data_IF_573254182087
#
_entry.id   IF_573254182087
#
_cell.length_a   1.000
_cell.length_b   1.000
_cell.length_c   1.000
_cell.angle_alpha   90.00
_cell.angle_beta   90.00
_cell.angle_gamma   90.00
#
_symmetry.space_group_name_H-M   'P 1'
#
loop_
_entity.id
_entity.type
_entity.pdbx_description
1 polymer ?
#
# COMPACT_ATOMS: atom_id res chain seq x y z
N UNK A 1 -23.30 20.22 2.16
CA UNK A 1 -22.24 19.23 1.20
C UNK A 1 -22.41 18.22 1.32
N UNK A 2 -22.35 17.08 0.18
CA UNK A 2 -22.36 16.01 0.23
C UNK A 2 -21.17 16.09 1.81
N UNK A 3 -21.42 14.68 2.33
CA UNK A 3 -20.16 13.72 3.30
C UNK A 3 -19.07 13.38 2.28
N UNK A 4 -18.16 13.94 3.31
CA UNK A 4 -16.27 13.61 2.53
C UNK A 4 -16.72 11.95 2.16
N UNK A 5 -16.52 11.47 1.39
CA UNK A 5 -15.92 9.75 0.90
C UNK A 5 -14.91 10.18 0.90
N UNK A 6 -14.59 8.93 1.81
CA UNK A 6 -13.02 9.12 1.87
C UNK A 6 -11.96 9.63 2.09
N UNK A 7 -11.34 9.34 3.46
CA UNK A 7 -10.55 10.70 3.81
C UNK A 7 -9.38 9.91 4.12
N UNK A 8 -8.63 10.01 2.41
CA UNK A 8 -7.33 9.72 2.05
C UNK A 8 -6.83 10.76 1.33
N UNK A 9 -5.31 10.74 1.69
CA UNK A 9 -4.36 11.82 1.20
C UNK A 9 -4.80 11.89 -0.85
N UNK A 10 -4.85 11.01 -1.41
CA UNK A 10 -5.51 11.00 -2.56
C UNK A 10 -7.01 11.25 -2.77
N UNK A 11 -7.99 11.51 -1.55
CA UNK A 11 -9.00 11.65 -1.94
C UNK A 11 -9.28 13.29 -1.47
N UNK A 12 -8.22 14.21 -0.57
CA UNK A 12 -8.36 15.56 -0.88
C UNK A 12 -7.40 16.21 -1.82
N UNK A 13 -6.62 15.22 -2.95
CA UNK A 13 -6.35 15.97 -3.86
C UNK A 13 -7.42 15.77 -4.99
N UNK A 14 -8.50 14.79 -4.72
CA UNK A 14 -9.82 14.45 -5.59
C UNK A 14 -10.87 15.41 -5.41
N UNK A 15 -10.83 15.85 -4.29
CA UNK A 15 -12.42 16.73 -3.37
C UNK A 15 -11.77 18.20 -4.21
N UNK A 16 -10.31 18.09 -4.06
CA UNK A 16 -9.70 19.77 -4.99
C UNK A 16 -9.99 19.79 -6.23
N UNK A 17 -9.27 18.74 -7.26
CA UNK A 17 -9.26 18.30 -8.54
C UNK A 17 -10.94 18.88 -9.23
N UNK A 18 -11.73 17.97 -8.50
CA UNK A 18 -13.30 18.11 -8.41
C UNK A 18 -13.88 19.73 -8.60
N UNK A 19 -13.21 20.43 -7.94
CA UNK A 19 -13.86 21.72 -7.29
C UNK A 19 -13.21 22.85 -8.55
N UNK A 20 -11.92 22.08 -9.24
CA UNK A 20 -11.41 22.95 -10.62
C UNK A 20 -12.40 22.15 -11.90
N UNK A 21 -13.25 21.10 -11.67
CA UNK A 21 -13.99 21.02 -13.30
C UNK A 21 -13.75 19.75 -13.55
N UNK A 22 -12.46 18.78 -12.50
CA UNK A 22 -12.27 17.72 -13.12
C UNK A 22 -12.77 16.63 -12.56
N UNK A 23 -13.55 15.39 -13.57
CA UNK A 23 -14.31 14.10 -12.97
C UNK A 23 -12.91 13.02 -12.66
N UNK A 24 -13.54 12.35 -11.18
CA UNK A 24 -12.47 11.29 -10.90
C UNK A 24 -13.67 9.76 -11.57
N UNK A 25 -12.80 8.86 -12.13
CA UNK A 25 -13.21 7.32 -11.58
C UNK A 25 -12.12 6.71 -11.11
N UNK A 26 -12.72 6.10 -9.64
CA UNK A 26 -12.29 5.28 -9.05
C UNK A 26 -12.17 3.75 -9.50
N UNK A 27 -11.47 2.62 -9.51
CA UNK A 27 -11.69 1.12 -10.08
C UNK A 27 -10.58 0.62 -8.87
N UNK A 28 -11.60 -0.21 -8.59
CA UNK A 28 -11.69 -1.16 -7.12
C UNK A 28 -10.57 -2.44 -7.71
N UNK A 29 -9.85 -2.53 -7.41
CA UNK A 29 -8.79 -3.76 -7.26
C UNK A 29 -9.62 -5.25 -7.70
N UNK A 30 -8.92 -6.33 -8.26
CA UNK A 30 -9.56 -7.32 -7.83
C UNK A 30 -9.26 -7.81 -6.48
N UNK A 31 -9.94 -9.24 -6.11
CA UNK A 31 -9.73 -9.27 -4.58
C UNK A 31 -8.10 -10.02 -4.59
N UNK A 32 -7.42 -10.37 -5.27
CA UNK A 32 -6.22 -10.37 -4.82
C UNK A 32 -5.24 -9.12 -4.91
N UNK A 33 -6.35 -7.99 -5.02
CA UNK A 33 -4.87 -6.48 -5.58
C UNK A 33 -4.94 -6.22 -6.33
N UNK A 34 -4.58 -6.69 -7.55
CA UNK A 34 -4.21 -6.44 -9.14
C UNK A 34 -5.05 -5.61 -9.85
N UNK A 35 -4.64 -4.61 -10.39
CA UNK A 35 -5.91 -4.00 -11.65
C UNK A 35 -6.19 -4.87 -12.66
N UNK A 36 -7.47 -5.02 -13.08
CA UNK A 36 -7.90 -5.33 -14.45
C UNK A 36 -8.08 -4.18 -15.24
N UNK A 37 -7.05 -4.93 -16.10
CA UNK A 37 -7.24 -4.20 -17.22
C UNK A 37 -8.08 -4.08 -18.31
N UNK A 38 -8.97 -4.92 -18.62
CA UNK A 38 -10.10 -4.18 -19.20
C UNK A 38 -11.32 -3.68 -18.71
N UNK A 39 -11.42 -3.59 -17.00
CA UNK A 39 -11.95 -2.33 -16.41
C UNK A 39 -10.86 -1.31 -16.65
N UNK A 40 -9.83 -0.98 -16.67
CA UNK A 40 -9.27 0.26 -16.75
C UNK A 40 -9.59 0.64 -18.27
N UNK A 41 -9.52 -0.40 -19.11
CA UNK A 41 -10.16 0.01 -20.82
C UNK A 41 -11.40 0.62 -20.52
N UNK A 42 -12.00 0.26 -19.59
CA UNK A 42 -13.47 0.13 -20.06
C UNK A 42 -13.86 1.61 -19.17
N UNK A 43 -12.89 2.13 -18.70
CA UNK A 43 -13.19 3.69 -17.92
C UNK A 43 -12.54 4.41 -18.52
N UNK A 44 -11.46 4.12 -19.93
CA UNK A 44 -10.76 5.33 -20.02
C UNK A 44 -11.61 6.04 -21.60
N UNK A 45 -12.16 7.29 -21.75
CA UNK A 45 -12.82 7.86 -22.28
C UNK A 45 -12.16 8.79 -23.32
N UNK A 46 -12.65 9.49 -24.16
CA UNK A 46 -11.47 10.70 -24.96
C UNK A 46 -11.60 11.32 -24.06
N UNK A 47 -12.20 11.78 -22.81
CA UNK A 47 -11.74 12.76 -21.85
C UNK A 47 -11.03 12.52 -20.40
N UNK A 48 -10.77 11.06 -21.04
CA UNK A 48 -9.48 10.91 -20.01
C UNK A 48 -7.91 11.62 -20.28
N UNK A 49 -7.71 12.65 -19.18
CA UNK A 49 -6.18 12.89 -19.34
C UNK A 49 -4.95 12.65 -18.71
N UNK A 50 -5.53 11.75 -17.56
CA UNK A 50 -4.43 11.15 -16.87
C UNK A 50 -5.38 9.69 -15.96
N UNK A 51 -3.77 8.61 -15.40
CA UNK A 51 -4.06 7.86 -15.24
C UNK A 51 -3.25 7.47 -14.30
N UNK A 52 -3.95 7.34 -13.00
CA UNK A 52 -2.37 7.88 -11.83
C UNK A 52 -2.66 6.02 -11.08
N UNK A 53 -1.33 5.42 -10.65
CA UNK A 53 -1.42 4.09 -10.10
C UNK A 53 -0.35 4.14 -9.00
N UNK A 54 -0.74 3.10 -8.02
CA UNK A 54 0.38 3.06 -7.27
C UNK A 54 1.18 1.69 -8.14
N UNK A 55 2.51 1.96 -7.57
CA UNK A 55 3.20 0.52 -8.29
C UNK A 55 3.11 -0.44 -7.50
N UNK A 56 3.04 -0.34 -6.13
CA UNK A 56 3.30 -1.28 -5.07
C UNK A 56 2.25 -0.54 -3.84
N UNK A 57 1.15 -1.44 -3.60
CA UNK A 57 0.34 -0.79 -2.56
C UNK A 57 0.80 -1.07 -1.14
N UNK A 58 0.80 0.26 -0.51
CA UNK A 58 1.37 0.49 1.00
C UNK A 58 0.73 -0.43 1.98
N UNK A 59 -0.10 -0.80 1.95
CA UNK A 59 -0.71 -2.15 2.87
C UNK A 59 -0.77 -3.92 2.85
N UNK A 60 -0.91 -3.79 1.12
CA UNK A 60 -1.01 -5.40 0.84
C UNK A 60 0.32 -6.06 -0.15
N UNK A 61 0.71 -4.45 0.08
CA UNK A 61 2.29 -4.75 -1.22
C UNK A 61 2.45 -5.49 -2.08
N UNK A 62 1.07 -5.73 -2.82
CA UNK A 62 0.93 -6.25 -4.20
C UNK A 62 1.51 -5.08 -5.24
N UNK A 63 1.89 -5.68 -6.36
CA UNK A 63 2.59 -5.05 -7.55
C UNK A 63 1.75 -5.07 -8.47
N UNK A 64 2.14 -3.71 -9.23
CA UNK A 64 1.05 -3.71 -10.69
C UNK A 64 1.43 -3.89 -11.62
N UNK A 65 1.21 -4.25 -12.82
CA UNK A 65 1.75 -4.94 -13.93
C UNK A 65 2.03 -3.15 -14.73
N UNK A 66 2.79 -1.95 -14.36
CA UNK A 66 3.00 -0.87 -15.13
C UNK A 66 3.40 -1.05 -16.58
N UNK A 67 4.36 -2.22 -16.80
CA UNK A 67 4.10 -2.42 -18.28
C UNK A 67 3.56 -2.96 -19.49
N UNK A 68 1.88 -3.51 -18.78
CA UNK A 68 0.95 -3.85 -19.55
C UNK A 68 0.13 -2.65 -19.43
N UNK A 69 -0.25 -1.79 -18.57
CA UNK A 69 -1.02 -0.52 -17.74
C UNK A 69 -0.18 0.43 -19.31
N UNK A 70 1.20 0.46 -18.53
CA UNK A 70 1.62 1.92 -19.61
C UNK A 70 1.63 1.83 -21.17
N UNK A 71 1.72 0.58 -21.49
CA UNK A 71 1.77 0.25 -22.56
C UNK A 71 -0.04 0.69 -23.49
N UNK A 72 -0.39 0.40 -22.77
CA UNK A 72 -2.24 0.32 -23.26
C UNK A 72 -2.22 1.81 -23.06
N UNK A 73 -1.52 2.51 -22.19
CA UNK A 73 -1.70 4.29 -21.94
C UNK A 73 -1.06 5.20 -23.20
N UNK A 74 0.02 4.28 -23.28
CA UNK A 74 0.61 5.24 -24.42
C UNK A 74 0.44 5.03 -26.08
N UNK A 75 -0.69 3.87 -25.93
CA UNK A 75 -1.37 3.51 -27.46
C UNK A 75 -2.31 5.25 -27.67
N UNK A 76 -2.97 4.90 -26.08
CA UNK A 76 -4.10 6.16 -26.43
C UNK A 76 -3.39 7.25 -25.74
N UNK A 77 -2.69 7.52 -25.81
CA UNK A 77 -1.88 9.26 -26.05
C UNK A 77 -2.32 9.73 -24.46
N UNK A 78 -2.78 8.62 -22.91
CA UNK A 78 -3.12 9.55 -21.63
C UNK A 78 -1.89 9.79 -21.26
N UNK A 79 -1.96 10.30 -20.32
CA UNK A 79 -0.75 10.66 -19.37
C UNK A 79 -0.66 9.17 -18.42
N UNK A 80 0.29 8.92 -17.80
CA UNK A 80 0.62 7.78 -17.03
C UNK A 80 1.58 8.63 -15.66
N UNK A 81 0.38 9.23 -14.64
CA UNK A 81 1.42 8.80 -13.64
C UNK A 81 1.55 7.60 -12.43
N UNK A 82 2.75 7.70 -12.15
CA UNK A 82 2.93 5.84 -10.62
C UNK A 82 3.73 6.54 -9.81
N UNK A 83 2.31 6.30 -8.91
CA UNK A 83 3.17 6.52 -7.52
C UNK A 83 3.86 5.54 -7.22
N UNK A 84 5.40 5.44 -7.22
CA UNK A 84 5.98 4.40 -6.68
C UNK A 84 6.83 4.63 -5.09
N UNK A 85 5.97 5.19 -4.44
CA UNK A 85 6.74 5.80 -3.40
C UNK A 85 7.38 4.19 -2.53
N UNK A 86 6.89 3.60 -2.74
CA UNK A 86 6.79 1.66 -2.10
C UNK A 86 7.78 1.31 -2.24
N UNK A 87 8.16 1.33 -3.91
CA UNK A 87 8.78 0.53 -4.79
C UNK A 87 10.35 0.23 -4.90
N UNK A 88 10.74 1.90 -4.91
CA UNK A 88 12.77 1.60 -4.58
C UNK A 88 13.12 0.68 -3.93
N UNK A 89 14.35 0.09 -4.41
CA UNK A 89 14.88 -1.01 -3.40
C UNK A 89 14.18 -2.38 -3.47
N UNK A 90 12.97 -2.77 -3.98
CA UNK A 90 12.22 -3.89 -3.46
C UNK A 90 11.67 -3.76 -4.69
N UNK A 91 11.55 -3.29 -5.85
CA UNK A 91 11.02 -3.36 -7.39
C UNK A 91 11.61 -3.09 -8.09
N UNK A 92 12.35 -3.39 -9.30
CA UNK A 92 12.72 -2.52 -10.58
C UNK A 92 11.78 -1.64 -11.09
N UNK A 93 12.35 -0.60 -11.77
CA UNK A 93 11.87 1.02 -11.85
C UNK A 93 11.97 1.24 -13.18
N UNK A 94 11.75 1.19 -14.86
CA UNK A 94 11.67 1.81 -15.70
C UNK A 94 10.81 2.67 -16.37
N UNK A 95 10.91 3.66 -16.12
CA UNK A 95 10.28 4.75 -16.38
C UNK A 95 10.00 4.75 -18.11
N UNK A 96 11.34 4.31 -18.96
CA UNK A 96 10.90 4.23 -19.81
C UNK A 96 10.02 2.87 -20.87
N UNK A 97 10.76 1.64 -20.14
CA UNK A 97 9.95 0.24 -20.17
C UNK A 97 8.18 0.49 -19.73
N UNK A 98 8.26 0.79 -18.63
CA UNK A 98 6.40 1.38 -18.78
C UNK A 98 6.02 2.21 -18.85
N UNK A 99 6.32 2.91 -20.06
CA UNK A 99 6.04 4.37 -20.52
C UNK A 99 5.57 5.56 -19.41
N UNK A 100 5.99 5.48 -18.08
CA UNK A 100 5.67 6.15 -17.60
C UNK A 100 5.89 7.88 -17.36
N UNK A 101 5.03 8.51 -17.71
CA UNK A 101 4.99 10.29 -17.55
C UNK A 101 5.44 10.99 -16.58
N UNK A 102 4.87 10.68 -15.52
CA UNK A 102 5.10 10.91 -13.98
C UNK A 102 5.06 10.35 -13.06
N UNK A 103 6.01 10.22 -12.27
CA UNK A 103 6.25 9.68 -10.85
C UNK A 103 6.99 9.93 -9.50
N UNK A 104 6.31 9.59 -8.68
CA UNK A 104 6.35 10.05 -7.39
C UNK A 104 7.36 8.80 -6.62
N UNK A 105 8.06 9.40 -5.73
CA UNK A 105 8.77 8.73 -5.34
C UNK A 105 9.34 8.98 -3.81
N UNK A 106 9.48 8.55 -2.35
CA UNK A 106 9.70 8.96 -1.02
C UNK A 106 11.01 8.38 -0.79
N UNK A 107 12.09 9.39 0.01
CA UNK A 107 13.26 8.88 0.44
C UNK A 107 13.24 7.78 1.79
N UNK A 108 12.36 8.55 2.58
CA UNK A 108 12.10 7.70 3.76
C UNK A 108 11.39 6.19 3.92
N UNK A 109 10.93 5.36 2.57
CA UNK A 109 10.48 4.37 2.36
C UNK A 109 11.67 3.16 2.29
N UNK A 110 13.25 4.23 1.86
CA UNK A 110 14.22 3.54 1.49
C UNK A 110 15.59 3.93 2.64
N UNK A 111 14.99 3.47 3.82
CA UNK A 111 16.47 4.17 4.66
C UNK A 111 16.39 5.77 4.77
N UNK A 112 16.15 5.90 3.45
CA UNK A 112 16.82 7.93 3.62
C UNK A 112 16.12 8.87 4.34
N UNK A 113 16.87 9.96 4.39
CA UNK A 113 15.87 10.82 4.69
C UNK A 113 14.50 11.57 4.94
N UNK A 114 14.29 11.58 6.27
CA UNK A 114 12.28 11.58 5.94
C UNK A 114 12.26 13.61 5.72
N UNK A 115 11.41 13.68 4.90
CA UNK A 115 10.34 15.18 4.25
C UNK A 115 11.50 15.25 3.23
N UNK A 116 11.83 14.61 2.58
CA UNK A 116 12.49 14.62 1.16
C UNK A 116 11.85 13.69 0.21
N UNK A 117 11.35 14.01 -0.98
CA UNK A 117 10.73 13.19 -2.07
C UNK A 117 11.07 13.62 -3.41
N UNK A 118 10.94 12.98 -4.45
CA UNK A 118 11.06 13.27 -5.73
C UNK A 118 9.86 13.02 -6.68
N UNK A 119 10.17 14.01 -8.09
CA UNK A 119 8.75 13.24 -8.77
C UNK A 119 9.98 13.67 -10.41
N UNK A 120 9.57 12.43 -10.81
CA UNK A 120 9.81 12.26 -12.55
C UNK A 120 9.09 13.11 -13.37
N UNK A 121 9.44 13.72 -14.41
CA UNK A 121 8.82 14.29 -15.40
C UNK A 121 9.64 14.40 -16.85
N UNK A 122 8.83 13.17 -17.31
CA UNK A 122 9.42 12.80 -18.63
C UNK A 122 9.59 14.06 -19.48
N UNK A 123 10.38 13.99 -20.18
CA UNK A 123 10.65 15.40 -21.18
C UNK A 123 10.83 14.81 -22.78
N UNK A 124 10.70 13.81 -22.93
CA UNK A 124 10.34 13.46 -24.55
C UNK A 124 9.32 11.90 -24.60
N UNK A 125 7.82 11.81 -24.51
CA UNK A 125 7.32 13.12 -25.05
C UNK A 125 6.91 14.10 -23.82
N UNK A 126 7.22 15.21 -24.37
CA UNK A 126 7.06 16.57 -23.11
C UNK A 126 6.04 16.68 -22.64
N UNK A 127 5.84 16.66 -20.99
CA UNK A 127 4.57 16.68 -20.49
C UNK A 127 5.06 18.41 -19.50
N UNK A 128 4.25 18.56 -19.71
CA UNK A 128 3.74 20.06 -19.01
C UNK A 128 3.19 20.02 -17.52
N UNK A 129 3.71 20.63 -16.59
CA UNK A 129 3.25 20.63 -15.41
C UNK A 129 3.41 22.23 -14.98
N UNK A 130 1.95 22.90 -14.40
CA UNK A 130 1.71 24.13 -13.83
C UNK A 130 2.32 24.17 -12.36
N UNK A 131 3.87 24.67 -11.89
CA UNK A 131 4.20 24.87 -10.52
C UNK A 131 2.76 25.65 -9.66
N UNK A 132 2.78 24.79 -8.41
CA UNK A 132 1.97 25.11 -7.34
C UNK A 132 2.72 25.96 -6.46
N UNK A 133 4.11 26.18 -6.20
CA UNK A 133 4.87 27.08 -5.96
C UNK A 133 5.53 27.83 -6.18
N UNK A 134 5.27 28.73 -6.29
CA UNK A 134 6.06 30.19 -6.79
C UNK A 134 7.01 30.89 -6.36
N UNK A 135 8.31 31.42 -7.13
CA UNK A 135 9.31 32.58 -6.45
C UNK A 135 10.65 32.01 -7.21
N UNK A 136 12.07 31.76 -6.84
CA UNK A 136 12.90 32.06 -7.25
C UNK A 136 12.96 31.37 -8.34
N UNK A 137 12.56 30.08 -9.13
CA UNK A 137 12.43 29.22 -10.09
C UNK A 137 13.61 27.92 -9.91
N UNK A 138 13.74 27.63 -8.76
CA UNK A 138 14.53 26.67 -8.13
C UNK A 138 13.84 25.13 -8.85
N UNK A 139 14.03 24.15 -9.07
CA UNK A 139 13.60 22.82 -9.91
C UNK A 139 13.21 23.26 -11.07
N UNK A 140 14.30 24.18 -12.01
CA UNK A 140 13.55 24.69 -13.30
C UNK A 140 12.48 25.29 -13.19
N UNK A 141 11.83 25.52 -12.22
CA UNK A 141 10.51 26.26 -12.17
C UNK A 141 9.08 25.90 -12.01
N UNK A 142 9.75 24.43 -11.85
CA UNK A 142 8.58 23.55 -10.87
C UNK A 142 8.43 23.92 -9.01
N UNK A 143 9.06 24.32 -8.80
CA UNK A 143 9.08 23.96 -7.54
C UNK A 143 10.08 24.77 -6.42
N UNK A 144 9.20 26.03 -6.46
CA UNK A 144 10.69 27.20 -6.05
C UNK A 144 10.72 27.27 -4.46
N UNK A 145 11.84 27.61 -3.87
CA UNK A 145 12.03 27.53 -2.04
C UNK A 145 13.81 26.83 -2.64
N UNK A 146 14.43 27.23 -1.55
CA UNK A 146 16.11 26.84 -1.35
C UNK A 146 16.08 25.75 -1.01
N UNK A 147 16.64 24.76 -1.88
CA UNK A 147 16.98 23.38 -1.51
C UNK A 147 17.77 22.79 -0.61
N UNK A 148 17.11 22.11 0.38
CA UNK A 148 17.63 20.96 1.33
C UNK A 148 18.78 19.95 0.83
N UNK A 149 18.98 20.54 0.54
CA UNK A 149 20.63 20.01 -0.43
C UNK A 149 21.51 19.03 0.61
N UNK A 150 21.39 18.93 1.97
CA UNK A 150 21.82 17.48 2.51
C UNK A 150 20.98 16.32 3.23
N UNK A 151 19.43 16.54 2.58
CA UNK A 151 18.20 15.30 2.18
C UNK A 151 18.53 15.36 0.75
N UNK A 152 18.66 16.04 0.16
CA UNK A 152 18.94 15.59 -1.61
C UNK A 152 20.08 14.61 -1.64
N UNK A 153 21.07 15.14 -0.96
CA UNK A 153 22.16 13.84 -1.09
C UNK A 153 22.09 12.56 0.10
N UNK A 154 21.49 12.73 1.40
CA UNK A 154 20.84 11.69 1.31
C UNK A 154 20.20 11.27 0.82
N UNK A 155 18.90 11.61 0.46
CA UNK A 155 18.05 10.64 -0.77
C UNK A 155 19.14 9.46 -1.65
N UNK A 156 19.87 11.04 -2.38
CA UNK A 156 20.82 9.73 -3.55
C UNK A 156 21.60 8.40 -3.05
N UNK A 157 21.98 8.92 -2.18
CA UNK A 157 23.03 7.54 -1.42
C UNK A 157 22.21 6.69 -1.12
N UNK A 158 21.18 6.85 -0.43
CA UNK A 158 19.83 6.19 0.17
C UNK A 158 19.73 4.99 -1.29
N UNK A 159 19.21 5.61 -2.58
CA UNK A 159 19.15 5.47 -3.47
C UNK A 159 19.70 4.20 -4.09
N UNK A 160 21.05 4.78 -4.19
CA UNK A 160 22.36 4.01 -4.98
C UNK A 160 22.10 2.66 -4.12
N UNK A 161 22.34 2.82 -2.73
CA UNK A 161 22.23 1.62 -1.90
C UNK A 161 21.53 1.17 -2.21
N UNK A 162 19.90 1.22 -1.62
CA UNK A 162 18.65 0.64 -2.09
C UNK A 162 18.95 -0.46 -3.68
N UNK A 163 19.72 0.57 -4.62
CA UNK A 163 19.69 -0.51 -6.37
C UNK A 163 20.52 -1.53 -6.20
N UNK A 164 21.67 -1.28 -5.71
CA UNK A 164 23.01 -2.03 -5.62
C UNK A 164 22.90 -3.53 -4.77
N UNK A 165 22.31 -2.79 -3.62
CA UNK A 165 21.71 -4.39 -2.32
C UNK A 165 20.37 -4.85 -2.90
N UNK A 166 19.96 -4.47 -3.68
CA UNK A 166 18.17 -4.89 -3.61
C UNK A 166 18.33 -6.37 -4.00
N UNK A 167 18.64 -7.17 -4.90
CA UNK A 167 18.63 -8.81 -5.48
C UNK A 167 18.78 -9.29 -4.05
N UNK A 168 20.25 -9.02 -3.80
CA UNK A 168 20.46 -9.54 -1.94
C UNK A 168 19.29 -9.60 -1.04
N UNK A 169 19.11 -8.53 -0.50
CA UNK A 169 17.84 -8.36 0.27
C UNK A 169 16.84 -8.48 -0.14
N UNK A 170 15.99 -8.25 -1.30
CA UNK A 170 15.15 -8.81 -1.54
C UNK A 170 14.80 -10.73 -1.86
N UNK A 171 16.16 -11.17 -1.74
CA UNK A 171 15.90 -12.39 -1.64
C UNK A 171 15.91 -13.12 -0.09
N UNK A 172 16.65 -12.43 0.74
CA UNK A 172 16.48 -12.48 2.13
C UNK A 172 15.36 -12.63 3.14
N UNK A 173 15.07 -10.98 2.58
CA UNK A 173 13.68 -10.97 3.00
C UNK A 173 12.78 -11.34 2.67
N UNK A 174 12.38 -11.83 1.17
CA UNK A 174 11.78 -13.15 0.82
C UNK A 174 11.57 -14.44 1.56
N UNK A 175 12.62 -14.60 2.22
CA UNK A 175 12.80 -15.86 2.73
C UNK A 175 12.02 -16.29 4.08
N UNK A 176 12.50 -14.62 4.54
CA UNK A 176 12.48 -14.30 6.07
C UNK A 176 10.73 -14.46 5.76
N UNK A 177 10.07 -13.83 4.93
CA UNK A 177 8.52 -13.55 5.26
C UNK A 177 7.83 -14.48 4.54
N UNK A 178 8.56 -15.98 3.74
CA UNK A 178 7.77 -16.92 3.30
C UNK A 178 7.91 -17.97 4.87
N UNK A 179 9.03 -17.94 5.45
CA UNK A 179 9.35 -18.19 6.66
C UNK A 179 8.14 -18.15 7.65
N UNK A 180 7.86 -16.89 7.85
CA UNK A 180 6.28 -16.24 8.99
C UNK A 180 5.61 -16.29 8.27
N UNK A 181 4.98 -16.66 7.07
CA UNK A 181 4.01 -17.10 6.89
C UNK A 181 3.43 -18.58 6.37
N UNK A 182 4.73 -19.19 6.03
CA UNK A 182 4.26 -20.49 6.56
C UNK A 182 4.33 -21.26 7.51
N UNK A 183 4.43 -20.46 8.92
CA UNK A 183 4.08 -21.03 10.26
C UNK A 183 2.97 -20.70 10.67
N UNK A 184 2.62 -19.24 10.09
CA UNK A 184 1.34 -18.91 10.19
C UNK A 184 0.23 -19.42 9.62
N UNK A 185 0.08 -19.59 8.10
CA UNK A 185 -0.85 -20.18 7.41
C UNK A 185 -2.06 -21.57 7.56
N UNK A 186 -1.55 -21.83 8.31
CA UNK A 186 -2.18 -23.31 9.60
C UNK A 186 -2.84 -22.85 10.87
N UNK A 187 -2.81 -21.55 11.14
CA UNK A 187 -3.57 -21.25 11.81
C UNK A 187 -5.34 -21.41 11.32
N UNK A 188 -6.15 -21.39 12.33
CA UNK A 188 -7.32 -21.74 11.72
C UNK A 188 -8.00 -20.03 11.57
N UNK A 189 -8.74 -19.73 10.53
CA UNK A 189 -9.48 -18.64 10.57
C UNK A 189 -8.76 -17.30 10.18
N UNK A 190 -7.24 -17.53 9.57
CA UNK A 190 -6.62 -16.33 9.24
C UNK A 190 -6.72 -16.02 7.66
N UNK A 191 -6.59 -15.26 6.93
CA UNK A 191 -6.47 -14.96 5.78
C UNK A 191 -5.64 -14.08 5.35
N UNK A 192 -4.54 -14.04 4.23
CA UNK A 192 -3.68 -13.26 3.55
C UNK A 192 -4.84 -12.40 2.48
N UNK A 193 -4.46 -11.03 2.53
CA UNK A 193 -4.72 -10.04 2.16
C UNK A 193 -4.11 -10.06 0.85
N UNK A 194 -4.51 -9.49 -0.63
CA UNK A 194 -3.58 -9.55 -1.52
C UNK A 194 -3.24 -10.64 -1.86
N UNK A 195 -2.24 -10.83 -3.25
CA UNK A 195 -1.58 -11.30 -4.28
C UNK A 195 -0.59 -11.81 -3.47
N UNK A 196 0.04 -13.08 -3.28
CA UNK A 196 0.91 -13.50 -2.33
C UNK A 196 2.52 -13.65 -3.81
N UNK A 197 2.05 -13.64 -4.43
CA UNK A 197 3.53 -13.69 -5.92
C UNK A 197 3.57 -12.99 -6.50
N UNK A 198 2.67 -11.84 -6.57
CA UNK A 198 2.54 -10.33 -7.30
C UNK A 198 3.09 -9.43 -5.83
N UNK A 199 4.29 -9.71 -4.93
CA UNK A 199 3.97 -8.85 -3.70
C UNK A 199 5.38 -8.44 -3.66
N UNK A 200 5.53 -7.46 -2.79
CA UNK A 200 6.81 -6.78 -2.33
C UNK A 200 7.90 -7.91 -1.51
N UNK A 201 8.80 -8.07 -1.22
CA UNK A 201 9.19 -9.29 -0.37
C UNK A 201 9.13 -9.25 0.71
N UNK A 202 8.85 -7.80 1.57
CA UNK A 202 8.82 -7.83 2.94
C UNK A 202 7.54 -7.74 3.54
N UNK A 203 6.69 -7.53 2.23
CA UNK A 203 5.79 -7.40 2.99
C UNK A 203 4.45 -8.76 3.45
N UNK A 204 3.79 -8.58 4.45
CA UNK A 204 2.45 -9.67 4.90
C UNK A 204 1.14 -8.51 5.21
N UNK A 205 0.11 -8.74 4.55
CA UNK A 205 -1.16 -8.52 6.16
C UNK A 205 -1.97 -8.94 5.50
N UNK A 206 -2.52 -9.78 7.01
CA UNK A 206 -3.31 -10.70 7.38
C UNK A 206 -4.37 -10.28 8.16
N UNK A 207 -5.49 -10.97 7.47
CA UNK A 207 -6.49 -11.06 8.52
C UNK A 207 -6.78 -11.70 9.71
N UNK A 208 -6.89 -11.58 11.11
CA UNK A 208 -7.19 -12.59 11.93
C UNK A 208 -8.37 -12.55 12.49
N UNK A 209 -9.64 -13.35 11.82
CA UNK A 209 -11.49 -13.83 12.34
C UNK A 209 -11.33 -13.82 13.57
N UNK A 210 -12.56 -13.75 14.11
CA UNK A 210 -12.83 -13.64 15.80
C UNK A 210 -11.85 -12.88 16.43
N UNK A 211 -10.67 -12.20 16.78
CA UNK A 211 -9.97 -11.21 16.86
C UNK A 211 -10.26 -9.70 16.49
N UNK A 212 -10.74 -8.90 17.83
CA UNK A 212 -10.27 -7.49 17.76
C UNK A 212 -9.03 -6.96 17.57
N UNK A 213 -8.79 -6.11 16.44
CA UNK A 213 -7.45 -5.95 16.36
C UNK A 213 -6.95 -4.97 17.05
N UNK A 214 -7.07 -3.94 17.35
CA UNK A 214 -6.76 -3.29 18.74
C UNK A 214 -6.52 -4.51 19.46
N UNK A 215 -6.66 -4.98 20.52
CA UNK A 215 -7.06 -5.97 21.41
C UNK A 215 -5.67 -6.37 21.05
N UNK A 216 -5.41 -7.26 19.99
CA UNK A 216 -4.16 -8.09 19.08
C UNK A 216 -3.18 -7.23 19.01
N UNK A 217 -3.09 -6.20 18.59
CA UNK A 217 -1.87 -4.80 18.63
C UNK A 217 -1.41 -4.98 19.92
N UNK A 218 -2.27 -4.35 20.62
CA UNK A 218 -2.00 -4.21 22.42
C UNK A 218 -1.08 -6.01 22.90
N UNK A 219 -1.66 -6.51 22.56
CA UNK A 219 -1.17 -8.25 23.08
C UNK A 219 0.62 -8.04 22.47
N UNK A 220 0.12 -7.82 21.44
CA UNK A 220 1.61 -8.21 20.59
C UNK A 220 2.62 -7.21 20.82
N UNK A 221 2.74 -6.09 21.85
CA UNK A 221 3.40 -4.98 21.80
C UNK A 221 5.02 -4.81 21.74
N UNK A 222 5.46 -5.76 21.89
CA UNK A 222 6.69 -6.43 22.00
C UNK A 222 7.33 -6.20 20.22
N UNK A 223 6.21 -6.45 19.63
CA UNK A 223 6.67 -6.19 18.08
C UNK A 223 6.19 -4.82 17.50
N UNK A 224 7.11 -4.43 16.48
CA UNK A 224 6.69 -3.46 15.72
C UNK A 224 5.25 -3.46 14.83
N UNK A 225 4.20 -3.51 14.44
CA UNK A 225 3.38 -3.41 13.37
C UNK A 225 2.46 -2.62 13.03
N UNK A 226 1.85 -2.44 12.59
CA UNK A 226 0.95 -1.65 12.21
C UNK A 226 -0.96 -2.32 11.99
N UNK A 227 -1.77 -1.69 11.96
CA UNK A 227 -3.31 -2.20 11.57
C UNK A 227 -2.70 -1.84 10.29
N UNK A 228 -3.74 -2.17 9.23
CA UNK A 228 -3.88 -2.27 7.82
C UNK A 228 -4.49 -1.02 7.47
N UNK A 229 -4.79 -0.01 8.15
CA UNK A 229 -5.05 1.41 7.33
C UNK A 229 -4.25 2.75 8.57
N UNK A 230 -2.60 2.24 8.79
CA UNK A 230 -2.27 2.96 9.26
C UNK A 230 -2.03 4.45 8.85
N UNK A 231 -2.77 5.02 7.91
CA UNK A 231 -3.24 6.39 7.50
C UNK A 231 -4.05 7.19 7.67
N UNK A 232 -4.93 5.89 8.43
CA UNK A 232 -6.14 6.86 9.20
C UNK A 232 -6.30 6.28 10.32
N UNK A 233 -5.45 6.38 11.05
CA UNK A 233 -5.83 5.58 12.07
C UNK A 233 -5.98 6.56 13.63
N UNK A 234 -6.31 8.01 12.75
CA UNK A 234 -7.53 8.82 14.00
C UNK A 234 -8.74 8.10 12.99
N UNK A 235 -9.27 7.05 12.35
CA UNK A 235 -10.74 6.96 12.47
C UNK A 235 -10.62 5.82 12.96
N UNK A 236 -12.24 5.27 13.19
CA UNK A 236 -12.52 3.91 13.69
C UNK A 236 -13.14 2.79 12.63
N UNK A 237 -12.61 3.52 11.52
CA UNK A 237 -13.32 3.20 9.96
C UNK A 237 -12.15 1.79 9.39
N UNK A 238 -12.93 0.87 9.15
CA UNK A 238 -12.15 -0.60 8.91
C UNK A 238 -10.79 0.13 6.84
N UNK A 239 -10.14 -0.70 6.96
CA UNK A 239 -9.44 -0.44 5.65
C UNK A 239 -10.28 -0.26 4.65
N UNK A 240 -10.17 1.00 3.91
CA UNK A 240 -10.81 0.43 2.61
C UNK A 240 -10.20 0.31 1.42
N UNK A 241 -8.94 -0.19 1.70
CA UNK A 241 -8.19 -1.17 0.67
C UNK A 241 -8.98 -2.67 0.68
N UNK A 242 -8.78 -3.07 2.35
CA UNK A 242 -9.05 -4.31 2.22
C UNK A 242 -10.65 -4.37 2.02
N UNK A 243 -11.63 -3.55 2.05
CA UNK A 243 -13.18 -3.32 1.70
C UNK A 243 -13.09 -3.30 -0.20
N UNK A 244 -12.03 -2.64 -0.61
CA UNK A 244 -12.24 -3.06 -1.53
C UNK A 244 -11.43 -4.29 -1.92
N UNK A 245 -10.59 -5.42 -1.72
CA UNK A 245 -11.04 -6.36 -1.85
C UNK A 245 -11.85 -7.43 -1.75
N UNK A 246 -13.08 -6.84 -0.94
CA UNK A 246 -14.22 -7.62 -0.79
C UNK A 246 -13.79 -8.60 0.69
N UNK A 247 -13.53 -8.00 1.84
CA UNK A 247 -12.86 -7.86 3.19
C UNK A 247 -14.31 -7.47 3.45
N UNK A 248 -15.01 -8.25 4.41
CA UNK A 248 -16.10 -7.58 5.57
C UNK A 248 -15.46 -6.77 6.40
N UNK A 249 -16.22 -5.73 7.13
CA UNK A 249 -15.52 -5.14 8.13
C UNK A 249 -14.75 -5.41 9.43
N UNK A 250 -15.53 -6.65 9.63
CA UNK A 250 -14.41 -7.77 10.60
C UNK A 250 -13.50 -8.04 10.28
N UNK A 251 -13.39 -8.44 9.20
CA UNK A 251 -11.80 -9.46 8.95
C UNK A 251 -11.47 -7.96 8.19
N UNK A 252 -11.75 -6.69 7.93
CA UNK A 252 -11.03 -5.66 7.42
C UNK A 252 -10.39 -5.01 8.83
N UNK A 253 -11.19 -5.16 10.15
CA UNK A 253 -10.54 -4.25 11.58
C UNK A 253 -9.53 -5.50 12.09
N UNK A 254 -9.67 -6.64 11.88
CA UNK A 254 -8.90 -7.48 12.86
C UNK A 254 -7.39 -7.76 11.33
N UNK A 255 -7.00 -7.00 10.58
CA UNK A 255 -6.25 -6.91 9.91
C UNK A 255 -4.64 -6.48 10.69
N UNK A 256 -3.64 -7.39 10.74
CA UNK A 256 -2.63 -6.69 10.86
C UNK A 256 -1.30 -6.35 9.59
N UNK A 257 -0.94 -5.33 9.24
CA UNK A 257 0.15 -5.70 8.44
C UNK A 257 1.63 -5.77 8.90
N UNK A 258 2.16 -6.72 8.52
CA UNK A 258 4.11 -6.75 9.30
C UNK A 258 4.71 -6.30 8.08
N UNK A 259 5.80 -5.89 8.63
CA UNK A 259 6.77 -5.35 7.54
C UNK A 259 8.08 -6.06 8.01
N UNK A 260 8.81 -6.86 7.15
CA UNK A 260 10.25 -7.73 7.63
C UNK A 260 11.34 -6.20 6.31
N UNK A 261 11.91 -5.52 7.53
CA UNK A 261 12.67 -4.95 6.51
C UNK A 261 14.37 -5.77 6.49
N UNK A 262 15.22 -4.72 5.90
CA UNK A 262 17.07 -5.21 5.51
C UNK A 262 17.73 -5.41 7.39
N UNK A 263 17.41 -5.29 7.96
CA UNK A 263 17.84 -5.60 9.59
C UNK A 263 17.48 -6.53 10.11
N UNK A 264 15.85 -7.15 9.64
CA UNK A 264 14.94 -8.41 10.60
C UNK A 264 16.07 -9.65 10.36
N UNK A 265 15.94 -10.01 11.64
CA UNK A 265 17.03 -11.36 11.75
C UNK A 265 15.74 -12.92 11.86
N UNK A 266 16.30 -13.87 11.94
CA UNK A 266 15.43 -14.96 11.67
C UNK A 266 15.21 -14.81 12.77
N UNK A 267 15.49 -15.33 14.11
CA UNK A 267 15.02 -15.26 15.46
C UNK A 267 14.01 -14.33 15.65
N UNK A 268 13.93 -12.99 15.24
CA UNK A 268 12.86 -12.26 15.23
C UNK A 268 11.61 -12.16 14.69
N UNK A 269 11.75 -12.69 13.70
CA UNK A 269 10.78 -13.48 12.90
C UNK A 269 9.93 -14.78 13.52
N UNK A 270 10.69 -15.80 14.38
CA UNK A 270 10.41 -16.51 14.81
C UNK A 270 9.66 -16.60 16.11
N UNK A 271 10.15 -15.29 16.65
CA UNK A 271 9.46 -14.64 18.22
C UNK A 271 8.19 -14.29 17.80
N UNK A 272 7.92 -13.47 16.60
CA UNK A 272 7.01 -12.93 16.13
C UNK A 272 6.10 -13.80 15.76
N UNK A 273 6.11 -15.13 15.05
CA UNK A 273 5.11 -15.82 14.86
C UNK A 273 4.97 -16.77 16.51
N UNK A 274 5.72 -16.85 17.21
CA UNK A 274 5.45 -17.31 18.22
C UNK A 274 4.03 -16.50 19.41
N UNK A 275 4.85 -15.41 19.18
CA UNK A 275 3.82 -13.86 19.92
C UNK A 275 2.75 -13.88 19.80
N UNK A 276 2.26 -13.88 17.95
CA UNK A 276 1.06 -14.12 17.00
C UNK A 276 0.17 -15.33 17.56
N UNK A 277 0.74 -16.64 17.75
CA UNK A 277 -0.35 -17.38 18.28
C UNK A 277 -0.42 -17.51 19.16
N UNK A 278 0.08 -16.96 20.22
CA UNK A 278 0.07 -17.34 21.57
C UNK A 278 -0.96 -15.99 21.57
N UNK A 279 -0.93 -14.84 21.10
CA UNK A 279 -2.10 -14.01 21.37
C UNK A 279 -3.25 -13.95 20.72
N UNK A 280 -3.57 -14.64 19.42
CA UNK A 280 -4.24 -14.94 18.80
C UNK A 280 -5.35 -16.16 19.45
N UNK A 281 -4.32 -17.08 19.87
CA UNK A 281 -5.24 -18.20 20.86
C UNK A 281 -5.89 -17.51 22.10
N UNK A 282 -5.33 -16.67 22.88
CA UNK A 282 -5.22 -15.88 24.13
C UNK A 282 -6.66 -15.03 23.91
N UNK A 283 -6.85 -14.20 22.63
CA UNK A 283 -7.96 -13.33 22.09
C UNK A 283 -9.09 -14.33 21.58
N UNK A 284 -9.04 -15.69 21.51
CA UNK A 284 -10.09 -16.39 20.40
C UNK A 284 -10.71 -17.39 21.72
N UNK A 285 -9.78 -16.93 22.58
CA UNK A 285 -10.70 -18.01 24.00
C UNK A 285 -11.55 -17.20 24.76
N UNK A 286 -11.29 -15.62 24.47
CA UNK A 286 -11.77 -14.58 25.61
C UNK A 286 -13.15 -14.21 24.36
N UNK A 287 -13.35 -14.58 23.47
CA UNK A 287 -14.15 -14.04 22.46
C UNK A 287 -15.37 -15.53 22.09
N UNK A 288 -16.89 -14.80 22.59
CA UNK A 288 -17.66 -15.16 22.61
C UNK A 288 -18.61 -15.80 20.61
N UNK A 289 -17.68 -14.60 19.77
CA UNK A 289 -17.81 -15.39 18.38
C UNK A 289 -17.17 -16.47 18.06
N UNK A 290 -15.79 -16.44 18.71
CA UNK A 290 -14.98 -18.11 18.66
C UNK A 290 -15.74 -18.89 18.86
N UNK A 291 -16.32 -19.19 20.10
CA UNK A 291 -16.85 -19.68 20.56
C UNK A 291 -18.54 -20.69 19.43
N UNK A 292 -18.74 -19.61 19.17
CA UNK A 292 -20.23 -19.72 18.41
C UNK A 292 -19.58 -20.66 16.65
N UNK A 293 -18.57 -19.71 16.31
CA UNK A 293 -17.88 -20.59 15.50
C UNK A 293 -17.46 -22.00 15.80
N UNK A 294 -16.70 -22.49 16.88
CA UNK A 294 -16.60 -23.96 17.21
C UNK A 294 -18.04 -24.57 17.37
N UNK A 295 -19.12 -24.18 17.96
CA UNK A 295 -20.54 -24.72 17.91
C UNK A 295 -21.13 -24.83 16.49
N UNK A 296 -20.51 -24.23 15.33
CA UNK A 296 -20.71 -24.59 14.17
C UNK A 296 -22.05 -23.90 13.90
N UNK A 297 -22.35 -22.40 14.70
CA UNK A 297 -23.47 -21.15 14.40
C UNK A 297 -23.38 -20.34 13.61
N UNK A 298 -24.07 -20.00 12.37
CA UNK A 298 -23.52 -19.51 11.75
C UNK A 298 -23.60 -18.06 12.02
N UNK A 299 -22.62 -17.42 12.26
CA UNK A 299 -22.60 -15.76 12.80
C UNK A 299 -23.59 -14.61 12.24
N UNK A 300 -23.32 -14.73 10.38
CA UNK A 300 -23.67 -14.19 9.88
C UNK A 300 -25.57 -14.45 9.76
N UNK A 301 -26.10 -15.15 10.27
CA UNK A 301 -27.38 -15.20 10.20
C UNK A 301 -28.14 -14.62 11.41
N UNK A 302 -27.01 -14.08 12.17
CA UNK A 302 -27.84 -13.63 13.48
C UNK A 302 -27.81 -12.03 13.71
N UNK A 303 -29.66 -11.70 13.56
CA UNK A 303 -29.36 -10.14 13.68
C UNK A 303 -29.61 -9.98 15.03
N UNK A 304 -28.44 -8.96 15.23
CA UNK A 304 -28.00 -8.25 16.37
C UNK A 304 -28.75 -7.22 16.11
N UNK A 305 -29.44 -6.99 17.82
CA UNK A 305 -30.51 -5.90 18.04
C UNK A 305 -29.67 -4.39 18.12
N UNK A 306 -29.31 -4.00 17.41
CA UNK A 306 -29.01 -2.50 17.50
C UNK A 306 -29.69 -1.40 18.70
N UNK A 307 -28.86 -1.45 19.86
CA UNK A 307 -29.59 -0.63 20.52
C UNK A 307 -29.69 1.04 20.59
#
# INVERSE_FOLDING_TARGET
>A
PPPPTHNTSSAASDVYKRQEGYSVTYLDPEPNGLLDLEKLKSAITEQTLLVSIMHVNNEIGVIQDLEKIGALLRERKILFHVDAAQSPGKVEIDVDKFNVDLLSLSAHKVYGPKGIGALYVRRKPRVRLESQMHGGGHERGFRSGTLPTHQIVGMGEAFKIAREEMENDNKRIKKLRDKLWNQLKDVEEIYLNGDLENRIPGNLNISFNYVEGESLIMAIKDIAVSSGSACTSASLEPSYVLRALGRDDELAHSSIRITIGKYTTEDEVDYAVDLLKKSVEKLRNLSPLWDMYKDGIDIKSIKWNTH
#
